data_IF_458266337752
#
_entry.id   IF_458266337752
#
_cell.length_a   1.000
_cell.length_b   1.000
_cell.length_c   1.000
_cell.angle_alpha   90.00
_cell.angle_beta   90.00
_cell.angle_gamma   90.00
#
_symmetry.space_group_name_H-M   'P 1'
#
loop_
_entity.id
_entity.type
_entity.pdbx_description
1 polymer ?
#
# COMPACT_ATOMS: atom_id res chain seq x y z
N UNK A 1 18.88 -7.14 -42.97
CA UNK A 1 18.52 -5.55 -42.86
C UNK A 1 17.61 -5.90 -41.82
N UNK A 2 16.13 -6.65 -41.91
CA UNK A 2 15.67 -7.08 -40.71
C UNK A 2 16.28 -7.28 -39.44
N UNK A 3 17.35 -8.32 -39.43
CA UNK A 3 17.64 -8.83 -38.36
C UNK A 3 18.70 -7.59 -37.77
N UNK A 4 19.13 -6.68 -38.18
CA UNK A 4 19.52 -5.95 -37.61
C UNK A 4 18.86 -4.86 -36.79
N UNK A 5 17.77 -4.50 -36.92
CA UNK A 5 16.62 -3.38 -36.33
C UNK A 5 16.46 -4.24 -35.19
N UNK A 6 16.48 -5.45 -35.36
CA UNK A 6 15.50 -6.51 -34.04
C UNK A 6 16.74 -6.53 -33.17
N UNK A 7 18.26 -6.45 -33.49
CA UNK A 7 19.26 -6.87 -32.79
C UNK A 7 19.14 -5.57 -31.33
N UNK A 8 19.18 -3.90 -32.72
CA UNK A 8 18.87 -2.94 -31.96
C UNK A 8 18.00 -2.68 -31.25
N UNK A 9 16.81 -2.94 -31.36
CA UNK A 9 15.83 -2.71 -30.63
C UNK A 9 16.01 -3.84 -28.91
N UNK A 10 16.14 -4.98 -29.36
CA UNK A 10 16.07 -5.35 -28.45
C UNK A 10 17.15 -5.32 -27.14
N UNK A 11 18.38 -4.66 -27.60
CA UNK A 11 19.97 -4.29 -26.58
C UNK A 11 19.27 -3.03 -26.19
N UNK A 12 18.24 -1.75 -27.01
CA UNK A 12 17.37 -0.81 -26.21
C UNK A 12 16.88 -1.66 -24.95
N UNK A 13 16.07 -2.22 -25.33
CA UNK A 13 14.98 -2.61 -24.02
C UNK A 13 16.13 -2.94 -22.86
N UNK A 14 16.68 -4.12 -23.22
CA UNK A 14 17.92 -4.56 -22.27
C UNK A 14 18.74 -3.38 -21.47
N UNK A 15 18.89 -1.87 -22.40
CA UNK A 15 19.75 -0.45 -21.43
C UNK A 15 18.53 -0.34 -20.75
N UNK A 16 16.92 -0.43 -20.99
CA UNK A 16 15.86 0.48 -20.50
C UNK A 16 15.77 -0.11 -19.06
N UNK A 17 15.89 -1.41 -18.92
CA UNK A 17 15.34 -2.40 -17.78
C UNK A 17 16.75 -2.48 -16.83
N UNK A 18 17.87 -2.28 -17.32
CA UNK A 18 18.95 -1.40 -16.28
C UNK A 18 18.93 -0.44 -16.12
N UNK A 19 18.47 0.65 -16.51
CA UNK A 19 18.68 1.87 -16.05
C UNK A 19 17.49 2.42 -15.08
N UNK A 20 16.52 1.44 -14.67
CA UNK A 20 15.50 1.61 -13.84
C UNK A 20 15.65 1.08 -12.31
N UNK A 21 17.00 0.34 -12.14
CA UNK A 21 17.05 0.34 -10.94
C UNK A 21 17.74 1.68 -10.08
N UNK A 22 16.71 2.36 -8.94
CA UNK A 22 17.60 3.23 -8.26
C UNK A 22 17.59 2.36 -6.97
N UNK A 23 18.82 2.87 -6.57
CA UNK A 23 18.71 1.66 -5.16
C UNK A 23 17.86 3.07 -4.38
N UNK A 24 17.73 2.14 -2.80
CA UNK A 24 16.44 2.03 -2.42
C UNK A 24 17.05 3.06 -1.78
N UNK A 25 16.48 4.84 -1.42
CA UNK A 25 17.21 5.42 -0.18
C UNK A 25 16.34 4.89 1.16
N UNK A 26 16.63 5.25 2.40
CA UNK A 26 16.46 3.88 3.32
C UNK A 26 16.06 5.34 4.60
N UNK A 27 16.29 6.36 3.79
CA UNK A 27 15.00 7.41 4.15
C UNK A 27 13.58 7.18 4.45
N UNK A 28 12.75 5.91 4.95
CA UNK A 28 11.82 5.47 5.05
C UNK A 28 10.99 6.82 6.27
N UNK A 29 9.86 7.67 5.62
CA UNK A 29 9.28 8.27 6.78
C UNK A 29 8.54 8.00 7.53
N UNK A 30 8.01 6.44 7.72
CA UNK A 30 7.00 6.24 8.47
C UNK A 30 7.80 5.44 9.73
N UNK A 31 9.45 5.29 9.45
CA UNK A 31 10.39 4.53 10.77
C UNK A 31 10.28 6.04 11.81
N UNK A 32 9.91 7.11 11.58
CA UNK A 32 10.08 8.16 12.49
C UNK A 32 8.74 8.51 13.37
N UNK A 33 7.92 7.77 12.97
CA UNK A 33 6.20 8.09 13.47
C UNK A 33 6.21 6.84 14.40
N UNK A 34 6.07 7.20 15.72
CA UNK A 34 5.45 6.67 17.08
C UNK A 34 3.79 5.87 16.34
N UNK A 35 4.08 4.38 16.81
CA UNK A 35 2.96 3.51 16.37
C UNK A 35 2.05 3.61 18.03
N UNK A 36 0.84 4.94 17.58
CA UNK A 36 0.42 5.50 18.98
C UNK A 36 -1.57 5.85 18.62
N UNK A 37 -2.10 4.48 17.91
CA UNK A 37 -3.51 4.96 16.92
C UNK A 37 -4.84 5.39 18.75
N UNK A 38 -5.59 5.57 18.35
CA UNK A 38 -6.53 5.75 19.18
C UNK A 38 -7.78 4.86 18.61
N UNK A 39 -7.47 4.08 20.07
CA UNK A 39 -8.83 3.04 20.24
C UNK A 39 -10.25 3.54 20.16
N UNK A 40 -11.30 2.36 19.30
CA UNK A 40 -12.49 2.65 19.03
C UNK A 40 -13.05 1.62 19.48
N UNK A 41 -14.48 1.71 19.85
CA UNK A 41 -15.61 0.84 20.05
C UNK A 41 -16.86 0.58 19.63
N UNK A 42 -17.15 -0.38 19.08
CA UNK A 42 -18.09 0.15 17.67
C UNK A 42 -19.44 -0.32 19.09
N UNK A 43 -20.24 0.64 18.51
CA UNK A 43 -21.72 0.58 19.10
C UNK A 43 -22.71 -0.30 18.05
N UNK A 44 -22.40 -1.49 18.90
CA UNK A 44 -22.95 -3.14 18.05
C UNK A 44 -25.00 -2.23 18.10
N UNK A 45 -25.66 -2.78 17.08
CA UNK A 45 -27.08 -1.98 17.63
C UNK A 45 -28.27 -3.05 18.12
N UNK A 46 -29.01 -2.99 18.40
CA UNK A 46 -29.66 -4.15 19.07
C UNK A 46 -29.87 -5.68 17.77
N UNK A 47 -30.11 -6.67 17.66
CA UNK A 47 -30.70 -7.89 16.39
C UNK A 47 -29.22 -8.22 15.91
N UNK A 48 -27.85 -7.13 15.88
CA UNK A 48 -26.71 -7.78 15.29
C UNK A 48 -26.12 -8.59 16.15
N UNK A 49 -25.14 -9.44 15.17
CA UNK A 49 -24.60 -10.52 15.62
C UNK A 49 -23.13 -9.77 16.53
N UNK A 50 -22.41 -10.40 17.46
CA UNK A 50 -21.42 -9.89 17.94
C UNK A 50 -20.69 -9.92 16.95
N UNK A 51 -19.54 -8.43 16.74
CA UNK A 51 -18.62 -8.17 15.98
C UNK A 51 -17.47 -8.59 17.12
N UNK A 52 -16.75 -10.03 15.89
CA UNK A 52 -14.89 -10.56 16.55
C UNK A 52 -14.50 -9.39 16.04
N UNK A 53 -13.69 -8.84 17.19
CA UNK A 53 -12.23 -7.83 16.17
C UNK A 53 -11.08 -8.46 16.52
N UNK A 54 -10.30 -8.85 15.06
CA UNK A 54 -9.28 -9.86 15.85
C UNK A 54 -8.24 -8.47 16.56
N UNK A 55 -7.30 -9.24 17.21
CA UNK A 55 -6.05 -8.57 18.32
C UNK A 55 -5.21 -8.04 17.72
N UNK A 56 -4.92 -8.83 16.18
CA UNK A 56 -3.59 -8.18 15.74
C UNK A 56 -4.17 -6.63 14.89
N UNK A 57 -5.85 -6.67 14.59
CA UNK A 57 -6.22 -5.45 13.79
C UNK A 57 -7.44 -4.78 14.72
N UNK A 58 -7.28 -4.04 16.23
CA UNK A 58 -8.26 -3.73 16.55
C UNK A 58 -8.81 -2.63 16.11
N UNK A 59 -9.96 -2.42 16.02
CA UNK A 59 -10.66 -1.11 15.68
C UNK A 59 -9.68 0.38 16.27
N UNK A 60 -9.42 0.97 15.76
CA UNK A 60 -9.29 2.28 15.62
C UNK A 60 -9.77 3.68 15.06
N UNK A 61 -9.56 4.72 15.44
CA UNK A 61 -10.29 6.34 14.59
C UNK A 61 -9.19 6.27 13.14
N UNK A 62 -7.96 6.33 13.35
CA UNK A 62 -7.68 6.10 12.62
C UNK A 62 -7.42 5.24 11.41
N UNK A 63 -7.97 3.72 11.35
CA UNK A 63 -8.03 2.95 10.74
C UNK A 63 -9.24 3.24 9.91
N UNK A 64 -10.13 3.54 10.46
CA UNK A 64 -11.84 3.96 10.00
C UNK A 64 -11.52 5.21 8.94
N UNK A 65 -10.80 6.26 9.13
CA UNK A 65 -10.65 6.96 8.33
C UNK A 65 -9.67 6.52 7.03
N UNK A 66 -8.56 6.19 7.69
CA UNK A 66 -7.76 5.09 6.34
C UNK A 66 -8.97 4.17 5.22
N UNK A 67 -9.70 3.43 6.02
CA UNK A 67 -10.98 2.89 5.42
C UNK A 67 -11.17 3.74 4.38
N UNK A 68 -12.41 4.92 4.97
CA UNK A 68 -13.09 5.77 3.91
C UNK A 68 -12.02 6.20 2.61
N UNK A 69 -10.89 6.41 3.14
CA UNK A 69 -9.99 7.18 2.08
C UNK A 69 -9.79 5.85 0.81
N UNK A 70 -9.75 4.64 1.11
CA UNK A 70 -9.62 3.53 0.47
C UNK A 70 -10.69 3.44 -0.04
N UNK A 71 -11.72 3.57 0.31
CA UNK A 71 -13.23 3.40 -0.24
C UNK A 71 -13.35 4.18 -1.46
N UNK A 72 -13.37 5.55 -0.85
CA UNK A 72 -13.24 6.43 -2.32
C UNK A 72 -12.64 6.46 -3.24
N UNK A 73 -11.45 5.90 -3.07
CA UNK A 73 -10.08 5.60 -4.15
C UNK A 73 -10.70 4.68 -5.22
N UNK A 74 -11.45 3.73 -5.12
CA UNK A 74 -11.76 2.65 -5.90
C UNK A 74 -13.30 2.65 -6.49
N UNK A 75 -13.88 4.18 -6.53
CA UNK A 75 -14.65 4.15 -7.86
C UNK A 75 -14.37 5.31 -8.68
#
# INVERSE_FOLDING_TARGET
MKTIGRTIYLGLIIIIAFAYCKPKEDDDPLLDIPYNPTSYQIIVPPRFPILEIPADNPTTVEGINLGDYFFMIQY
#
